data_IF_582875357232
#
_entry.id   IF_582875357232
#
_cell.length_a   1.000
_cell.length_b   1.000
_cell.length_c   1.000
_cell.angle_alpha   90.00
_cell.angle_beta   90.00
_cell.angle_gamma   90.00
#
_symmetry.space_group_name_H-M   'P 1'
#
loop_
_entity.id
_entity.type
_entity.pdbx_description
1 polymer ?
#
# COMPACT_ATOMS: atom_id res chain seq x y z
N UNK A 1 8.92 -15.22 -8.43
CA UNK A 1 8.82 -13.81 -8.88
C UNK A 1 8.21 -13.52 -10.37
N UNK A 2 7.21 -14.27 -10.51
CA UNK A 2 6.36 -14.11 -11.59
C UNK A 2 5.12 -12.87 -11.36
N UNK A 3 4.32 -12.97 -9.61
CA UNK A 3 3.82 -12.33 -9.06
C UNK A 3 4.72 -10.39 -9.04
N UNK A 4 5.59 -10.08 -9.13
CA UNK A 4 6.26 -9.07 -9.19
C UNK A 4 6.30 -8.79 -10.92
N UNK A 5 6.87 -9.45 -11.74
CA UNK A 5 6.53 -9.31 -13.25
C UNK A 5 5.24 -9.11 -13.76
N UNK A 6 4.14 -9.48 -13.40
CA UNK A 6 2.40 -9.06 -13.09
C UNK A 6 2.79 -7.74 -12.79
N UNK A 7 3.22 -7.44 -12.24
CA UNK A 7 2.74 -5.92 -11.75
C UNK A 7 3.65 -4.73 -12.33
N UNK A 8 4.44 -5.40 -13.10
CA UNK A 8 5.04 -4.35 -14.19
C UNK A 8 3.95 -3.39 -14.90
N UNK A 9 4.89 -2.32 -15.51
CA UNK A 9 3.84 -1.33 -16.58
C UNK A 9 3.55 -2.07 -17.45
N UNK A 10 4.10 -2.97 -18.18
CA UNK A 10 4.10 -3.94 -19.80
C UNK A 10 3.33 -4.55 -19.59
N UNK A 11 2.94 -5.50 -18.09
CA UNK A 11 2.58 -6.80 -17.70
C UNK A 11 0.85 -5.99 -17.57
N UNK A 12 0.84 -5.01 -17.01
CA UNK A 12 -0.57 -3.89 -16.50
C UNK A 12 -0.83 -3.71 -17.68
N UNK A 13 -0.35 -2.79 -18.97
CA UNK A 13 -1.09 -2.79 -20.00
C UNK A 13 -1.17 -3.43 -21.11
N UNK A 14 -0.66 -4.44 -21.00
CA UNK A 14 -1.14 -5.90 -21.87
C UNK A 14 -2.67 -6.14 -21.14
N UNK A 15 -2.75 -6.48 -19.69
CA UNK A 15 -4.07 -6.36 -19.18
C UNK A 15 -5.28 -5.86 -19.44
N UNK A 16 -4.97 -4.22 -19.52
CA UNK A 16 -5.67 -3.66 -19.36
C UNK A 16 -6.68 -3.25 -20.72
N UNK A 17 -5.67 -3.69 -21.79
CA UNK A 17 -6.21 -3.77 -23.22
C UNK A 17 -6.82 -4.79 -23.59
N UNK A 18 -7.11 -5.56 -22.49
CA UNK A 18 -7.85 -7.02 -22.99
C UNK A 18 -9.43 -6.79 -22.11
N UNK A 19 -9.10 -6.31 -20.71
CA UNK A 19 -9.85 -6.96 -20.02
C UNK A 19 -10.66 -5.11 -19.14
N UNK A 20 -11.38 -4.55 -19.76
CA UNK A 20 -11.67 -3.26 -19.66
C UNK A 20 -12.92 -3.12 -18.37
N UNK A 21 -12.78 -2.37 -17.53
CA UNK A 21 -13.57 -1.93 -16.82
C UNK A 21 -15.19 -1.74 -17.20
N UNK A 22 -16.14 -2.78 -16.90
CA UNK A 22 -17.38 -2.20 -17.13
C UNK A 22 -17.74 -1.07 -16.62
N UNK A 23 -18.50 0.13 -17.83
CA UNK A 23 -18.94 1.34 -17.44
C UNK A 23 -20.18 1.60 -16.35
N UNK A 24 -20.77 0.44 -16.45
CA UNK A 24 -21.88 0.83 -15.54
C UNK A 24 -21.50 -0.06 -14.00
N UNK A 25 -20.67 0.13 -14.02
CA UNK A 25 -20.38 -0.28 -12.32
C UNK A 25 -20.19 0.57 -11.29
N UNK A 26 -20.33 0.68 -10.31
CA UNK A 26 -19.93 1.83 -9.52
C UNK A 26 -18.20 1.34 -8.96
N UNK A 27 -17.72 2.53 -9.15
CA UNK A 27 -15.75 2.21 -8.68
C UNK A 27 -15.70 3.42 -7.72
N UNK A 28 -15.11 3.10 -7.04
CA UNK A 28 -14.14 3.79 -6.11
C UNK A 28 -12.74 3.33 -5.89
N UNK A 29 -11.79 4.52 -5.85
CA UNK A 29 -10.42 4.15 -5.85
C UNK A 29 -10.28 4.84 -4.29
N UNK A 30 -9.28 4.23 -3.81
CA UNK A 30 -8.82 4.27 -2.26
C UNK A 30 -6.94 4.27 -2.63
N UNK A 31 -6.19 5.27 -2.45
CA UNK A 31 -4.79 5.36 -2.30
C UNK A 31 -4.06 5.86 -0.93
N UNK A 32 -2.93 5.60 -0.59
CA UNK A 32 -2.34 5.65 0.71
C UNK A 32 -1.02 6.59 0.38
N UNK A 33 -0.34 7.35 1.00
CA UNK A 33 0.75 7.81 1.22
C UNK A 33 1.79 7.00 2.48
N UNK A 34 2.80 6.25 2.26
CA UNK A 34 3.64 6.22 2.91
C UNK A 34 4.23 6.99 3.83
N UNK A 35 4.78 6.62 4.93
CA UNK A 35 5.83 8.26 5.57
C UNK A 35 6.88 7.68 5.26
N UNK A 36 7.77 8.93 4.61
CA UNK A 36 9.26 9.13 4.00
C UNK A 36 9.78 9.56 5.20
N UNK A 37 9.40 9.70 6.18
CA UNK A 37 10.41 10.74 7.32
C UNK A 37 11.30 10.05 7.23
N UNK A 38 12.76 10.43 7.83
CA UNK A 38 14.14 10.24 8.10
C UNK A 38 14.23 9.21 9.70
N UNK A 39 12.94 9.91 10.51
CA UNK A 39 12.93 8.28 11.12
C UNK A 39 12.59 7.12 10.31
N UNK A 40 11.40 7.32 9.79
CA UNK A 40 10.78 6.24 9.52
C UNK A 40 12.26 5.01 8.65
N UNK A 41 13.01 5.70 7.64
CA UNK A 41 14.24 5.44 6.90
C UNK A 41 15.35 5.18 7.78
N UNK A 42 15.61 5.71 9.06
CA UNK A 42 16.74 5.01 10.05
C UNK A 42 16.42 4.01 10.18
N UNK A 43 15.31 3.49 10.37
CA UNK A 43 14.93 1.96 11.20
C UNK A 43 15.67 1.18 10.15
N UNK A 44 15.55 1.47 9.18
CA UNK A 44 16.17 0.48 8.48
C UNK A 44 17.13 0.28 8.33
N UNK A 45 18.26 1.37 8.35
CA UNK A 45 20.06 1.57 9.22
C UNK A 45 20.20 1.00 10.55
N UNK A 46 19.27 0.97 11.52
CA UNK A 46 19.18 0.45 12.92
C UNK A 46 19.47 -1.40 12.83
N UNK A 47 18.74 -1.62 11.88
CA UNK A 47 18.74 -3.08 11.87
C UNK A 47 19.90 -3.67 10.97
N UNK A 48 19.97 -2.84 9.94
CA UNK A 48 21.44 -3.59 8.95
C UNK A 48 22.60 -3.27 9.71
N UNK A 49 22.42 -2.48 11.24
CA UNK A 49 23.34 -2.48 11.97
C UNK A 49 23.37 -3.24 13.39
N UNK A 50 22.27 -4.23 13.38
CA UNK A 50 21.87 -5.04 14.85
C UNK A 50 23.33 -6.10 15.06
N UNK A 51 24.30 -5.43 15.18
CA UNK A 51 25.84 -6.14 15.75
C UNK A 51 25.78 -6.86 17.07
N UNK A 52 25.72 -7.92 17.37
CA UNK A 52 26.00 -8.89 19.16
C UNK A 52 27.36 -8.45 19.36
N UNK A 53 27.51 -7.71 20.81
CA UNK A 53 28.45 -7.60 21.55
C UNK A 53 29.33 -8.63 21.51
N UNK A 54 30.29 -8.77 21.12
CA UNK A 54 31.84 -9.77 21.05
C UNK A 54 31.83 -10.60 22.85
N UNK A 55 31.29 -11.67 22.70
CA UNK A 55 31.50 -12.28 24.13
C UNK A 55 32.53 -13.42 23.91
N UNK A 56 33.88 -12.85 23.69
CA UNK A 56 35.00 -13.97 23.68
C UNK A 56 35.55 -14.49 25.08
N UNK A 57 36.17 -15.66 25.37
CA UNK A 57 36.20 -16.63 24.45
C UNK A 57 35.65 -18.22 25.24
N UNK A 58 35.07 -19.05 24.26
CA UNK A 58 34.38 -20.26 24.24
C UNK A 58 33.18 -20.48 23.55
N UNK A 59 33.03 -21.05 22.44
CA UNK A 59 32.69 -22.52 21.96
C UNK A 59 32.86 -22.65 20.69
N UNK A 60 33.23 -23.63 20.25
CA UNK A 60 33.14 -24.46 19.01
C UNK A 60 32.13 -24.88 18.24
N UNK A 61 31.26 -23.78 17.91
CA UNK A 61 30.05 -24.34 17.26
C UNK A 61 29.62 -23.95 15.79
N UNK A 62 28.93 -24.61 15.22
CA UNK A 62 28.43 -24.19 13.51
C UNK A 62 27.95 -22.42 13.48
N UNK A 63 28.17 -21.57 12.20
CA UNK A 63 27.50 -20.47 12.20
C UNK A 63 25.79 -20.36 12.80
N UNK A 64 25.97 -19.73 13.47
CA UNK A 64 24.52 -18.95 13.73
C UNK A 64 23.87 -18.70 12.56
N UNK A 65 22.99 -18.80 11.89
CA UNK A 65 22.27 -18.20 10.79
C UNK A 65 21.26 -16.67 11.65
N UNK A 66 22.00 -15.60 11.42
CA UNK A 66 20.95 -14.10 12.52
C UNK A 66 19.82 -14.30 11.40
N UNK A 67 18.86 -14.03 11.81
CA UNK A 67 17.66 -13.30 11.08
C UNK A 67 17.33 -11.92 10.96
N UNK A 68 18.25 -11.73 9.75
CA UNK A 68 17.78 -10.07 9.80
C UNK A 68 15.85 -9.59 9.53
N UNK A 69 15.80 -9.03 10.40
CA UNK A 69 14.06 -8.71 10.62
C UNK A 69 14.28 -7.37 9.92
N UNK A 70 13.67 -7.18 8.55
CA UNK A 70 13.69 -5.94 8.15
C UNK A 70 12.16 -5.68 8.42
N UNK A 71 12.10 -4.36 9.13
CA UNK A 71 10.89 -3.63 9.63
C UNK A 71 10.12 -3.54 8.31
N UNK A 72 8.65 -3.94 7.87
CA UNK A 72 8.11 -4.27 7.19
C UNK A 72 7.80 -2.52 6.33
N UNK A 73 6.96 -1.81 7.60
CA UNK A 73 7.08 -0.26 7.61
C UNK A 73 8.02 0.32 7.05
N UNK A 74 9.34 -0.24 7.43
CA UNK A 74 10.72 0.56 6.88
C UNK A 74 11.23 0.30 5.53
N UNK A 75 11.01 -1.00 4.91
CA UNK A 75 10.97 -1.61 3.57
C UNK A 75 10.25 0.00 3.09
N UNK A 76 8.56 -0.58 3.53
CA UNK A 76 7.67 0.22 2.32
C UNK A 76 8.06 1.57 2.55
N UNK A 77 8.74 2.17 3.45
CA UNK A 77 8.98 3.80 3.00
C UNK A 77 10.58 3.70 2.49
N UNK A 78 11.35 2.97 2.56
CA UNK A 78 12.46 3.16 1.34
C UNK A 78 11.92 3.16 0.17
N UNK A 79 10.62 1.78 -0.21
CA UNK A 79 10.37 1.60 -1.63
C UNK A 79 9.50 2.73 -2.32
N UNK A 80 8.88 3.59 -1.31
CA UNK A 80 8.44 4.61 -1.36
C UNK A 80 8.66 6.01 -2.08
N UNK A 81 10.06 6.27 -1.14
CA UNK A 81 11.32 7.35 -1.34
C UNK A 81 11.87 6.92 -3.08
N UNK A 82 12.08 5.31 -3.15
CA UNK A 82 12.63 5.00 -4.37
C UNK A 82 12.08 5.96 -5.20
N UNK A 83 10.42 5.04 -4.74
CA UNK A 83 9.03 5.47 -6.14
C UNK A 83 9.70 7.03 -6.72
N UNK A 84 9.51 7.95 -5.78
CA UNK A 84 9.46 9.13 -5.70
C UNK A 84 10.43 9.62 -6.40
N UNK A 85 11.40 8.99 -5.82
CA UNK A 85 13.21 9.60 -6.65
C UNK A 85 12.90 8.98 -8.07
N UNK A 86 12.45 8.26 -8.66
CA UNK A 86 12.18 7.66 -9.84
C UNK A 86 11.33 8.24 -10.86
N UNK A 87 9.89 8.64 -10.36
CA UNK A 87 8.89 8.89 -11.11
C UNK A 87 8.75 10.24 -10.41
N UNK A 88 8.62 10.99 -9.10
CA UNK A 88 8.26 11.98 -8.92
C UNK A 88 6.57 11.69 -8.26
N UNK A 89 6.60 10.86 -8.01
CA UNK A 89 5.17 10.17 -7.72
C UNK A 89 5.33 9.87 -6.07
N UNK A 90 4.06 10.11 -5.45
CA UNK A 90 3.81 9.54 -4.42
C UNK A 90 3.43 8.51 -4.06
N UNK A 91 3.63 7.56 -3.54
CA UNK A 91 3.29 5.76 -2.91
C UNK A 91 3.14 5.87 -1.57
N UNK A 92 2.00 4.44 -1.70
CA UNK A 92 2.06 3.91 -0.44
C UNK A 92 3.12 2.33 0.12
N UNK A 93 4.31 2.95 -0.97
CA UNK A 93 5.30 1.53 -0.66
C UNK A 93 5.11 0.94 -1.91
N UNK A 94 4.44 0.43 -2.52
CA UNK A 94 4.51 -0.32 -3.52
C UNK A 94 3.96 0.30 -4.86
N UNK A 95 2.68 0.75 -4.73
CA UNK A 95 1.76 1.68 -5.75
C UNK A 95 1.84 3.15 -5.83
N UNK A 96 1.89 3.65 -7.06
CA UNK A 96 2.07 5.33 -6.99
C UNK A 96 0.30 5.70 -7.06
N UNK A 97 0.47 6.78 -6.00
CA UNK A 97 -0.95 7.37 -5.88
C UNK A 97 -1.97 6.84 -7.03
N UNK A 98 -1.37 7.65 -8.43
CA UNK A 98 -1.80 7.78 -9.43
C UNK A 98 -2.23 6.81 -10.30
N UNK A 99 -1.01 5.31 -9.88
CA UNK A 99 -1.46 3.90 -10.35
C UNK A 99 -3.04 3.55 -9.89
N UNK A 100 -2.96 3.82 -8.34
CA UNK A 100 -4.26 3.46 -7.85
C UNK A 100 -5.77 3.81 -8.09
N UNK A 101 -5.35 5.27 -8.97
CA UNK A 101 -6.75 5.58 -9.33
C UNK A 101 -7.06 5.28 -10.94
N UNK A 102 -8.56 4.71 -10.49
CA UNK A 102 -9.14 4.16 -11.76
C UNK A 102 -10.06 5.48 -12.74
N UNK A 103 -9.41 5.86 -13.81
CA UNK A 103 -10.01 7.19 -14.09
C UNK A 103 -11.58 7.00 -14.22
N UNK A 104 -12.08 8.28 -13.67
CA UNK A 104 -13.57 8.28 -13.84
C UNK A 104 -14.46 7.76 -12.41
N UNK A 105 -13.56 7.13 -11.11
CA UNK A 105 -13.91 6.79 -10.40
C UNK A 105 -13.79 8.08 -8.98
N UNK A 106 -14.54 7.83 -7.93
CA UNK A 106 -14.74 9.00 -6.99
C UNK A 106 -13.72 8.17 -6.50
N UNK A 107 -12.44 9.06 -5.69
CA UNK A 107 -11.30 8.67 -5.05
C UNK A 107 -11.22 9.00 -3.69
N UNK A 108 -10.62 8.22 -3.05
CA UNK A 108 -10.74 8.33 -1.37
C UNK A 108 -8.99 8.75 -1.26
N UNK A 109 -8.56 9.89 -0.53
CA UNK A 109 -7.55 10.27 -0.18
C UNK A 109 -7.14 10.67 1.00
N UNK A 110 -6.83 9.31 1.88
CA UNK A 110 -6.81 9.48 3.53
C UNK A 110 -5.38 10.57 3.47
N UNK A 111 -5.52 11.47 4.89
CA UNK A 111 -4.23 12.43 5.06
C UNK A 111 -3.39 11.85 6.10
N UNK A 112 -4.07 10.86 6.82
CA UNK A 112 -3.07 10.23 7.42
C UNK A 112 -1.77 9.19 6.33
N UNK A 113 -0.51 9.19 6.65
CA UNK A 113 0.73 8.45 6.47
C UNK A 113 0.03 6.64 6.57
N UNK A 114 0.01 6.17 5.29
CA UNK A 114 -0.18 5.17 5.97
C UNK A 114 0.23 3.63 4.42
N UNK A 115 1.15 2.88 5.03
CA UNK A 115 1.67 2.06 4.10
C UNK A 115 0.75 1.05 3.53
N UNK A 116 1.27 0.42 2.67
CA UNK A 116 0.27 -0.67 1.88
C UNK A 116 0.31 -1.50 2.55
N UNK A 117 1.07 -1.94 3.49
CA UNK A 117 0.77 -3.10 4.43
C UNK A 117 -0.27 -3.08 5.48
N UNK A 118 -0.36 -1.71 5.55
CA UNK A 118 -1.76 -1.32 6.85
C UNK A 118 -2.65 -1.58 6.87
N UNK A 119 -3.38 -1.70 5.05
CA UNK A 119 -4.63 -2.48 5.54
C UNK A 119 -4.51 -3.89 5.22
N UNK A 120 -3.37 -4.53 5.43
CA UNK A 120 -3.44 -6.05 5.58
C UNK A 120 -3.31 -6.34 7.34
N UNK A 121 -2.17 -5.47 7.86
CA UNK A 121 -1.88 -5.59 9.45
C UNK A 121 -2.48 -5.41 10.25
N UNK A 122 -3.18 -4.47 10.01
CA UNK A 122 -3.61 -3.21 11.14
C UNK A 122 -4.40 -3.81 12.42
N UNK A 123 -4.99 -4.68 11.69
CA UNK A 123 -5.79 -5.53 12.97
C UNK A 123 -5.32 -6.44 13.69
N UNK A 124 -3.78 -6.57 13.67
CA UNK A 124 -2.82 -6.76 14.42
C UNK A 124 -1.63 -6.18 15.84
N UNK A 125 -2.41 -4.77 14.66
CA UNK A 125 -2.22 -3.36 16.30
C UNK A 125 -3.27 -3.56 17.34
N UNK A 126 -2.96 -3.52 18.57
CA UNK A 126 -4.34 -3.41 19.17
C UNK A 126 -4.12 -1.82 19.71
N UNK A 127 -3.18 -0.81 19.39
CA UNK A 127 -3.17 0.19 19.14
C UNK A 127 -4.70 1.31 18.80
N UNK A 128 -5.40 1.61 19.95
CA UNK A 128 -6.50 2.63 19.44
C UNK A 128 -6.31 3.66 19.06
N UNK A 129 -5.30 4.29 19.50
CA UNK A 129 -4.65 5.87 18.19
C UNK A 129 -4.23 5.56 16.75
N UNK A 130 -4.00 4.35 16.37
CA UNK A 130 -4.07 3.58 14.88
C UNK A 130 -5.33 3.99 13.97
N UNK A 131 -5.05 3.84 12.57
CA UNK A 131 -6.07 3.98 12.01
C UNK A 131 -6.91 2.57 11.85
N UNK A 132 -7.77 1.97 11.50
CA UNK A 132 -8.07 0.90 11.58
C UNK A 132 -8.66 0.19 10.08
N UNK A 133 -8.24 -0.31 9.62
CA UNK A 133 -8.65 -0.87 8.09
C UNK A 133 -10.13 -1.72 8.08
N UNK A 134 -10.42 -1.60 8.92
CA UNK A 134 -12.01 -2.55 8.99
C UNK A 134 -12.78 -1.09 9.23
N UNK A 135 -12.81 -0.13 9.72
CA UNK A 135 -13.45 0.98 9.63
C UNK A 135 -13.49 2.12 8.03
N UNK A 136 -11.76 1.66 7.71
CA UNK A 136 -11.92 2.24 6.16
C UNK A 136 -12.68 1.20 5.27
N UNK A 137 -12.94 0.17 5.40
CA UNK A 137 -13.00 -0.60 4.27
C UNK A 137 -15.18 -0.33 4.73
N UNK A 138 -15.08 0.09 5.69
CA UNK A 138 -16.99 -0.19 6.28
C UNK A 138 -16.87 1.19 5.52
N UNK A 139 -16.71 2.09 5.49
CA UNK A 139 -16.18 3.64 4.74
C UNK A 139 -16.32 3.51 3.89
N UNK A 140 -15.95 2.56 2.92
CA UNK A 140 -15.35 2.61 1.10
C UNK A 140 -16.82 1.47 0.87
N UNK A 141 -17.37 0.41 1.45
CA UNK A 141 -18.09 -0.09 0.93
C UNK A 141 -19.67 0.85 1.17
N UNK A 142 -19.88 1.56 2.25
CA UNK A 142 -20.78 2.35 2.48
C UNK A 142 -20.87 3.75 1.03
N UNK A 143 -19.44 4.03 0.78
CA UNK A 143 -19.35 5.11 -0.41
C UNK A 143 -19.75 4.21 -1.62
N UNK A 144 -19.52 3.33 -1.85
CA UNK A 144 -19.50 2.67 -3.48
C UNK A 144 -21.00 2.21 -3.25
N UNK A 145 -21.73 1.84 -2.20
CA UNK A 145 -23.40 1.96 -2.01
C UNK A 145 -24.05 3.10 -3.10
N UNK A 146 -23.64 4.17 -2.10
CA UNK A 146 -24.02 5.39 -2.23
C UNK A 146 -24.09 5.84 -3.67
N UNK A 147 -22.38 5.61 -4.23
CA UNK A 147 -22.01 5.85 -5.75
C UNK A 147 -23.24 4.81 -6.48
N UNK A 148 -23.36 4.00 -6.12
CA UNK A 148 -23.93 2.63 -7.09
C UNK A 148 -25.44 3.03 -7.04
N UNK A 149 -26.30 4.01 -6.10
CA UNK A 149 -27.26 4.27 -6.20
C UNK A 149 -27.64 5.73 -7.10
N UNK A 150 -27.18 6.51 -6.70
CA UNK A 150 -26.83 7.92 -7.07
C UNK A 150 -26.96 7.52 -9.07
N UNK A 151 -26.17 6.72 -9.36
CA UNK A 151 -25.57 6.61 -10.66
C UNK A 151 -27.25 5.65 -11.19
N UNK A 152 -27.66 4.68 -10.99
CA UNK A 152 -29.13 3.87 -11.12
C UNK A 152 -30.00 5.21 -11.13
N UNK A 153 -30.14 6.46 -10.80
CA UNK A 153 -30.90 7.25 -10.32
C UNK A 153 -30.96 7.82 -11.83
N UNK A 154 -29.38 8.17 -11.97
CA UNK A 154 -29.10 9.28 -13.09
C UNK A 154 -29.37 8.48 -14.46
N UNK A 155 -29.14 6.96 -14.15
CA UNK A 155 -29.81 6.34 -15.49
C UNK A 155 -31.36 6.12 -15.55
N UNK A 156 -32.31 6.35 -14.36
CA UNK A 156 -33.63 5.87 -14.92
C UNK A 156 -34.17 7.74 -15.36
N UNK A 157 -33.86 8.64 -14.72
CA UNK A 157 -34.24 10.11 -14.76
C UNK A 157 -33.43 10.56 -16.61
N UNK A 158 -32.37 9.49 -17.07
CA UNK A 158 -32.06 9.91 -18.41
C UNK A 158 -32.65 9.12 -19.50
N UNK A 159 -34.00 8.19 -19.16
CA UNK A 159 -34.49 7.47 -20.32
C UNK A 159 -35.99 7.90 -20.07
N UNK A 160 -36.46 8.64 -19.11
CA UNK A 160 -37.93 9.72 -19.19
C UNK A 160 -37.44 11.18 -20.32
#
# INVERSE_FOLDING_TARGET
MQALEDLTYEKRKEFLMKNHLPRELPVVSCHTEASISPAALATLSRVAHAELPMVTPLSAGPPAKLSVVVPLGAAMAACAQLLQVRYGEKSDGLVTCRDAEVPGSVVVRPKRKLDHAWMVYSALNDDPSEADASQMCEALLTLVMEVGQKKKHELATKLE
#
